data_IF_244033483016
#
_entry.id   IF_244033483016
#
_cell.length_a   1.000
_cell.length_b   1.000
_cell.length_c   1.000
_cell.angle_alpha   90.00
_cell.angle_beta   90.00
_cell.angle_gamma   90.00
#
_symmetry.space_group_name_H-M   'P 1'
#
loop_
_entity.id
_entity.type
_entity.pdbx_description
1 polymer ?
#
# COMPACT_ATOMS: atom_id res chain seq x y z
N UNK A 1 -16.40 -0.50 19.96
CA UNK A 1 -15.72 1.04 19.74
C UNK A 1 -14.28 0.57 20.32
N UNK A 2 -13.25 0.21 19.50
CA UNK A 2 -12.21 0.30 20.19
C UNK A 2 -11.31 1.37 19.36
N UNK A 3 -11.26 2.28 20.37
CA UNK A 3 -10.47 3.72 20.12
C UNK A 3 -9.06 3.23 20.09
N UNK A 4 -8.13 3.42 19.05
CA UNK A 4 -7.03 3.02 19.35
C UNK A 4 -6.34 4.51 19.43
N UNK A 5 -5.75 4.30 20.83
CA UNK A 5 -4.74 5.54 20.78
C UNK A 5 -3.15 5.13 20.42
N UNK A 6 -2.46 6.12 19.90
CA UNK A 6 -1.16 5.46 18.98
C UNK A 6 -0.20 6.51 20.23
N UNK A 7 -0.05 6.90 20.70
CA UNK A 7 0.65 7.55 22.28
C UNK A 7 1.65 7.15 22.56
N UNK A 8 1.37 5.72 22.45
CA UNK A 8 3.10 5.28 23.08
C UNK A 8 3.88 4.78 22.58
N UNK A 9 4.03 5.18 21.24
CA UNK A 9 5.33 5.18 20.64
C UNK A 9 5.96 5.97 20.48
N UNK A 10 6.18 7.34 20.87
CA UNK A 10 6.70 8.50 20.57
C UNK A 10 7.83 9.10 21.91
N UNK A 11 8.82 8.63 22.68
CA UNK A 11 9.32 8.99 23.39
C UNK A 11 11.00 8.83 22.38
N UNK A 12 11.12 9.71 21.69
CA UNK A 12 12.58 10.23 21.32
C UNK A 12 12.57 11.42 20.72
N UNK A 13 12.85 12.51 21.10
CA UNK A 13 12.63 13.88 20.42
C UNK A 13 11.86 14.79 20.27
N UNK A 14 11.64 15.70 21.51
CA UNK A 14 11.03 16.84 21.60
C UNK A 14 10.75 17.63 20.36
N UNK A 15 10.45 17.37 19.41
CA UNK A 15 10.09 18.09 18.56
C UNK A 15 8.10 18.38 18.44
N UNK A 16 7.78 19.86 18.13
CA UNK A 16 6.32 19.50 18.37
C UNK A 16 5.42 18.71 17.43
N UNK A 17 4.12 17.84 17.98
CA UNK A 17 3.60 16.31 17.11
C UNK A 17 3.36 17.06 15.71
N UNK A 18 2.53 18.29 15.61
CA UNK A 18 2.15 18.06 13.82
C UNK A 18 3.69 18.41 13.28
N UNK A 19 4.64 19.12 13.64
CA UNK A 19 5.88 18.94 12.94
C UNK A 19 6.66 17.13 12.54
N UNK A 20 6.10 16.36 13.23
CA UNK A 20 6.95 15.54 13.60
C UNK A 20 5.84 14.65 12.47
N UNK A 21 4.42 14.87 13.06
CA UNK A 21 3.29 14.49 11.96
C UNK A 21 3.74 14.35 10.51
N UNK A 22 3.89 15.80 9.78
CA UNK A 22 4.39 16.27 8.96
C UNK A 22 5.33 15.77 8.36
N UNK A 23 6.62 15.84 9.19
CA UNK A 23 7.65 14.80 8.33
C UNK A 23 7.20 13.26 8.44
N UNK A 24 6.65 12.69 9.30
CA UNK A 24 6.45 11.15 8.77
C UNK A 24 5.26 11.47 7.36
N UNK A 25 4.45 12.35 6.97
CA UNK A 25 3.56 12.21 6.04
C UNK A 25 4.62 12.94 4.83
N UNK A 26 5.21 13.27 5.03
CA UNK A 26 6.88 13.66 3.74
C UNK A 26 7.47 12.20 3.29
N UNK A 27 7.70 11.27 4.00
CA UNK A 27 8.50 10.33 4.09
C UNK A 27 8.08 9.41 4.03
N UNK A 28 6.99 9.11 4.15
CA UNK A 28 6.04 7.24 4.12
C UNK A 28 5.54 7.46 2.91
N UNK A 29 5.84 8.09 1.69
CA UNK A 29 6.07 7.69 0.72
C UNK A 29 6.29 5.76 0.02
N UNK A 30 5.32 5.11 -0.26
CA UNK A 30 5.65 3.90 -0.78
C UNK A 30 5.75 4.08 -2.70
N UNK A 31 6.85 4.13 -3.32
CA UNK A 31 6.45 3.86 -4.46
C UNK A 31 6.47 2.58 -4.82
N UNK A 32 5.95 2.13 -6.24
CA UNK A 32 5.65 0.45 -6.63
C UNK A 32 6.73 -0.02 -6.89
N UNK A 33 7.98 0.47 -6.38
CA UNK A 33 9.66 0.05 -6.78
C UNK A 33 9.83 -1.25 -5.42
N UNK A 34 9.56 -2.69 -5.89
CA UNK A 34 10.31 -3.38 -4.78
C UNK A 34 10.56 -4.53 -5.95
N UNK A 35 11.56 -5.21 -5.19
CA UNK A 35 12.30 -5.99 -6.14
C UNK A 35 11.84 -7.48 -5.88
N UNK A 36 11.56 -8.13 -6.59
CA UNK A 36 9.95 -9.20 -6.23
C UNK A 36 11.55 -10.16 -6.09
N UNK A 37 12.71 -10.70 -6.09
CA UNK A 37 13.16 -11.46 -5.78
C UNK A 37 13.85 -11.29 -4.28
N UNK A 38 13.72 -10.75 -3.49
CA UNK A 38 13.74 -10.27 -2.60
C UNK A 38 12.68 -10.70 -1.27
N UNK A 39 11.72 -10.38 -1.60
CA UNK A 39 10.40 -10.86 -1.35
C UNK A 39 10.03 -12.48 -1.37
N UNK A 40 10.17 -13.00 -0.07
CA UNK A 40 10.26 -14.65 0.19
C UNK A 40 8.73 -15.17 0.90
N UNK A 41 8.66 -16.04 0.39
CA UNK A 41 7.42 -16.95 1.21
C UNK A 41 5.74 -15.98 0.95
N UNK A 42 5.94 -15.63 -0.30
CA UNK A 42 4.77 -14.85 -0.57
C UNK A 42 3.97 -15.41 -1.49
N UNK A 43 5.19 -16.46 -2.17
CA UNK A 43 4.58 -16.75 -3.87
C UNK A 43 2.51 -17.30 -4.13
N UNK A 44 2.68 -17.92 -2.93
CA UNK A 44 1.02 -18.65 -3.08
C UNK A 44 -0.11 -17.21 -2.68
N UNK A 45 0.28 -16.21 -2.05
CA UNK A 45 -0.91 -15.49 -1.54
C UNK A 45 -0.65 -14.24 -2.99
N UNK A 46 0.61 -14.34 -3.56
CA UNK A 46 0.72 -13.76 -5.05
C UNK A 46 -0.19 -14.19 -6.23
N UNK A 47 -0.06 -15.31 -6.45
CA UNK A 47 -0.45 -16.34 -7.22
C UNK A 47 -1.88 -16.39 -7.32
N UNK A 48 -1.95 -16.35 -5.76
CA UNK A 48 -3.67 -16.33 -5.43
C UNK A 48 -4.41 -15.07 -5.72
N UNK A 49 -3.48 -13.64 -5.84
CA UNK A 49 -3.99 -12.75 -6.03
C UNK A 49 -4.48 -12.16 -7.94
N UNK A 50 -3.59 -12.42 -8.47
CA UNK A 50 -3.31 -13.00 -10.17
C UNK A 50 -4.09 -14.00 -10.50
N UNK A 51 -4.42 -15.11 -9.72
CA UNK A 51 -5.78 -15.58 -10.70
C UNK A 51 -7.32 -14.77 -10.13
N UNK A 52 -7.41 -13.92 -9.27
CA UNK A 52 -8.44 -13.29 -9.37
C UNK A 52 -8.81 -12.10 -9.70
N UNK A 53 -7.66 -11.12 -10.10
CA UNK A 53 -7.90 -10.24 -11.49
C UNK A 53 -7.23 -10.43 -12.58
N UNK A 54 -7.37 -11.41 -13.25
CA UNK A 54 -6.59 -11.93 -14.78
C UNK A 54 -7.74 -12.19 -14.94
N UNK A 55 -9.03 -13.18 -14.07
CA UNK A 55 -10.01 -13.40 -14.70
C UNK A 55 -11.18 -12.85 -15.40
N UNK A 56 -11.49 -12.16 -16.33
CA UNK A 56 -12.68 -11.26 -16.90
C UNK A 56 -13.58 -11.03 -16.24
N UNK A 57 -13.86 -10.33 -15.21
CA UNK A 57 -15.26 -9.96 -14.46
C UNK A 57 -15.77 -9.35 -14.89
N UNK A 58 -16.81 -8.98 -15.73
CA UNK A 58 -18.04 -8.04 -16.16
C UNK A 58 -18.19 -6.69 -15.51
N UNK A 59 -17.63 -6.92 -14.44
CA UNK A 59 -18.29 -5.70 -13.57
C UNK A 59 -15.97 -5.24 -12.99
N UNK A 60 -16.55 -4.04 -11.76
CA UNK A 60 -15.48 -3.43 -10.91
C UNK A 60 -14.80 -4.49 -10.05
N UNK A 61 -13.72 -4.87 -9.77
CA UNK A 61 -12.89 -5.74 -8.62
C UNK A 61 -12.61 -5.21 -8.03
N UNK A 62 -12.65 -5.16 -6.49
CA UNK A 62 -11.88 -4.60 -5.56
C UNK A 62 -11.29 -5.91 -4.91
N UNK A 63 -10.20 -5.76 -4.36
CA UNK A 63 -9.34 -6.65 -3.74
C UNK A 63 -8.67 -6.16 -2.34
N UNK A 64 -8.88 -6.26 -1.04
CA UNK A 64 -8.62 -5.38 0.18
C UNK A 64 -7.82 -6.02 0.85
N UNK A 65 -6.55 -6.08 1.17
CA UNK A 65 -5.74 -6.20 1.96
C UNK A 65 -5.41 -5.96 2.99
N UNK A 66 -5.93 -6.86 4.31
CA UNK A 66 -6.07 -7.25 5.78
C UNK A 66 -4.94 -7.29 6.29
N UNK A 67 -4.71 -7.10 8.04
CA UNK A 67 -3.72 -7.50 8.02
C UNK A 67 -2.89 -6.60 9.54
N UNK A 68 -2.21 -6.80 10.50
CA UNK A 68 -1.32 -6.04 11.47
C UNK A 68 -0.36 -5.29 10.68
N UNK A 69 0.07 -4.30 10.97
CA UNK A 69 1.51 -3.43 10.54
C UNK A 69 2.19 -4.29 10.63
N UNK A 70 3.27 -4.21 9.57
CA UNK A 70 4.80 -4.99 9.34
C UNK A 70 4.46 -6.02 8.95
N UNK A 71 3.35 -6.28 8.66
CA UNK A 71 3.02 -7.70 8.04
C UNK A 71 3.18 -7.98 6.76
N UNK A 72 3.99 -6.87 5.84
CA UNK A 72 4.38 -6.85 4.63
C UNK A 72 3.14 -6.64 3.42
N UNK A 73 2.11 -6.20 3.70
CA UNK A 73 0.31 -5.99 2.63
C UNK A 73 1.09 -5.03 1.64
N UNK A 74 1.72 -4.23 1.93
CA UNK A 74 2.18 -2.95 0.68
C UNK A 74 3.41 -3.50 -0.02
N UNK A 75 4.23 -4.12 0.46
CA UNK A 75 5.33 -5.26 -0.24
C UNK A 75 4.71 -6.07 -1.30
N UNK A 76 3.37 -7.09 -0.71
CA UNK A 76 2.71 -7.85 -1.41
C UNK A 76 1.86 -6.86 -2.69
N UNK A 77 1.44 -6.05 -2.09
CA UNK A 77 0.42 -5.37 -3.00
C UNK A 77 1.69 -4.72 -4.71
N UNK A 78 3.13 -4.58 -3.95
CA UNK A 78 4.06 -3.95 -4.78
C UNK A 78 4.47 -5.30 -5.72
N UNK A 79 4.64 -6.07 -5.01
CA UNK A 79 5.20 -7.50 -5.77
C UNK A 79 3.80 -7.95 -6.92
N UNK A 80 2.74 -7.96 -6.58
CA UNK A 80 1.84 -8.18 -7.66
C UNK A 80 1.51 -6.90 -8.63
N UNK A 81 1.89 -5.70 -8.49
CA UNK A 81 1.82 -4.42 -9.47
C UNK A 81 2.59 -4.58 -10.58
N UNK A 82 3.82 -5.34 -9.99
CA UNK A 82 5.02 -5.11 -10.83
C UNK A 82 5.26 -6.35 -11.46
N UNK A 83 4.16 -6.92 -11.33
CA UNK A 83 4.32 -8.47 -11.90
C UNK A 83 4.03 -8.32 -13.45
N UNK A 84 4.99 -9.19 -14.11
CA UNK A 84 4.84 -9.12 -15.92
C UNK A 84 3.51 -9.11 -16.24
N UNK A 85 2.44 -10.38 -16.17
CA UNK A 85 1.09 -10.36 -16.31
C UNK A 85 0.36 -9.53 -16.21
N UNK A 86 0.64 -8.64 -14.64
CA UNK A 86 -0.16 -7.51 -14.66
C UNK A 86 0.08 -6.66 -15.82
N UNK A 87 1.78 -6.22 -15.45
CA UNK A 87 1.74 -5.35 -16.91
C UNK A 87 1.35 -5.43 -18.39
N UNK A 88 1.37 -6.76 -18.43
CA UNK A 88 0.92 -7.12 -20.01
C UNK A 88 -0.63 -6.80 -20.31
N UNK A 89 -1.37 -7.40 -19.22
CA UNK A 89 -3.12 -7.23 -19.20
C UNK A 89 -3.55 -5.52 -18.77
N UNK A 90 -2.97 -5.30 -17.82
CA UNK A 90 -3.24 -3.75 -17.87
C UNK A 90 -3.00 -2.59 -18.78
N UNK A 91 -3.75 -1.92 -19.53
CA UNK A 91 -3.05 -0.65 -20.90
C UNK A 91 -2.86 0.68 -18.93
N UNK A 92 -3.60 0.45 -18.35
CA UNK A 92 -2.73 1.96 -17.58
C UNK A 92 -2.84 1.21 -15.83
N UNK A 93 -1.91 1.33 -15.23
CA UNK A 93 -1.40 0.76 -13.59
C UNK A 93 -1.65 2.35 -12.93
N UNK A 94 -2.16 2.50 -12.14
CA UNK A 94 -1.80 3.80 -11.17
C UNK A 94 -1.42 3.35 -9.56
N UNK A 95 -0.30 4.05 -8.87
CA UNK A 95 -0.14 3.39 -7.62
C UNK A 95 -0.01 4.75 -6.63
N UNK A 96 -1.05 4.78 -5.77
CA UNK A 96 -1.28 6.09 -4.92
C UNK A 96 -1.25 5.94 -3.49
N UNK A 97 0.05 6.48 -3.32
CA UNK A 97 -0.30 6.34 -1.50
C UNK A 97 -0.51 7.35 -0.97
N UNK A 98 -1.55 7.62 -0.48
CA UNK A 98 -2.76 8.44 0.81
C UNK A 98 -2.46 8.24 2.31
N UNK A 99 -2.13 9.48 2.82
CA UNK A 99 -1.86 9.79 4.15
C UNK A 99 -2.75 9.92 5.73
N UNK A 100 -2.62 9.07 6.29
CA UNK A 100 -3.66 9.29 7.23
C UNK A 100 -5.01 10.68 7.10
N UNK A 101 -4.10 11.57 7.10
CA UNK A 101 -4.95 12.64 6.90
C UNK A 101 -4.88 13.04 5.48
N UNK A 102 -6.02 13.69 4.76
CA UNK A 102 -6.32 13.43 2.85
C UNK A 102 -6.94 14.52 2.80
N UNK A 103 -6.37 15.03 1.98
CA UNK A 103 -8.21 15.82 1.20
C UNK A 103 -8.10 14.68 -0.24
N UNK A 104 -9.17 14.78 -0.77
CA UNK A 104 -9.59 13.82 -1.59
C UNK A 104 -9.45 14.59 -3.04
N UNK A 105 -9.80 16.02 -3.17
CA UNK A 105 -9.57 16.72 -4.44
C UNK A 105 -7.69 16.89 -4.77
N UNK A 106 -7.33 16.87 -3.77
CA UNK A 106 -5.60 16.52 -3.89
C UNK A 106 -5.16 14.99 -4.74
N UNK A 107 -5.96 14.09 -3.90
CA UNK A 107 -5.69 12.73 -4.30
C UNK A 107 -6.22 12.00 -5.54
N UNK A 108 -7.53 12.70 -6.33
CA UNK A 108 -8.05 13.05 -7.46
C UNK A 108 -7.40 13.41 -8.61
N UNK A 109 -6.24 14.09 -8.03
CA UNK A 109 -5.08 15.02 -8.79
C UNK A 109 -3.71 14.39 -9.07
N UNK A 110 -3.87 13.40 -8.46
CA UNK A 110 -2.81 12.15 -8.49
C UNK A 110 -2.48 11.34 -9.80
#
# INVERSE_FOLDING_TARGET
RISRDYTQFGNIFSAPSDLVRQAWMRTSSTGPIVDSKEVIGRDGDRDKILSMIVDPMETLCVLPLVGRGGIGKTTLAQVVYSNEWVENHYDLRLWVCIGQVFDFAEVVRK
#
